data_IF_541052969787
#
_entry.id   IF_541052969787
#
_cell.length_a   1.000
_cell.length_b   1.000
_cell.length_c   1.000
_cell.angle_alpha   90.00
_cell.angle_beta   90.00
_cell.angle_gamma   90.00
#
_symmetry.space_group_name_H-M   'P 1'
#
loop_
_entity.id
_entity.type
_entity.pdbx_description
1 polymer ?
#
# COMPACT_ATOMS: atom_id res chain seq x y z
N UNK A 1 1.96 7.91 6.86
CA UNK A 1 0.56 7.97 7.19
C UNK A 1 1.31 8.75 8.74
N UNK A 2 1.47 8.61 9.76
CA UNK A 2 1.88 9.33 10.98
C UNK A 2 2.14 10.63 10.86
N UNK A 3 3.40 10.53 10.02
CA UNK A 3 4.01 11.94 9.53
C UNK A 3 3.27 12.65 8.96
N UNK A 4 2.20 12.66 8.27
CA UNK A 4 1.12 13.04 7.35
C UNK A 4 -0.08 13.80 8.17
N UNK A 5 -0.42 13.16 9.36
CA UNK A 5 -1.20 13.54 10.05
C UNK A 5 -0.84 14.52 11.05
N UNK A 6 0.28 13.67 11.73
CA UNK A 6 1.40 15.28 12.53
C UNK A 6 0.79 16.53 11.52
N UNK A 7 1.51 16.05 10.82
CA UNK A 7 1.46 17.80 9.47
C UNK A 7 0.23 18.07 8.69
N UNK A 8 -0.85 17.41 8.91
CA UNK A 8 -2.02 17.57 8.07
C UNK A 8 -3.16 17.71 9.67
N UNK A 9 -2.86 17.21 10.25
CA UNK A 9 -4.20 16.80 11.39
C UNK A 9 -3.76 17.57 12.74
N UNK A 10 -2.39 18.01 13.29
CA UNK A 10 -1.96 18.15 14.10
C UNK A 10 -1.72 16.93 15.35
N UNK A 11 -1.56 15.53 14.41
CA UNK A 11 -1.19 14.87 15.75
C UNK A 11 0.05 14.84 15.95
N UNK A 12 -0.19 14.74 18.15
CA UNK A 12 1.51 14.74 18.22
C UNK A 12 2.01 13.34 18.55
N UNK A 13 2.96 13.20 17.69
CA UNK A 13 3.94 11.86 18.08
C UNK A 13 4.76 12.52 19.77
N UNK A 14 4.60 10.89 20.14
CA UNK A 14 5.14 10.68 21.56
C UNK A 14 6.85 10.22 20.99
N UNK A 15 6.76 9.55 19.39
CA UNK A 15 8.49 9.08 19.17
C UNK A 15 8.16 9.30 18.08
N UNK A 16 9.15 8.61 17.22
CA UNK A 16 9.47 8.88 15.63
C UNK A 16 8.67 8.07 15.10
N UNK A 17 7.71 8.12 14.14
CA UNK A 17 6.60 7.39 13.58
C UNK A 17 7.43 6.17 13.20
N UNK A 18 8.74 5.70 12.90
CA UNK A 18 9.09 4.68 12.77
C UNK A 18 9.11 3.63 13.57
N UNK A 19 9.59 4.34 15.13
CA UNK A 19 9.24 3.52 16.10
C UNK A 19 7.74 3.06 16.90
N UNK A 20 6.69 4.34 16.83
CA UNK A 20 5.39 3.68 17.04
C UNK A 20 5.05 2.88 15.58
N UNK A 21 5.46 2.55 14.66
CA UNK A 21 5.44 1.65 13.64
C UNK A 21 5.67 0.00 13.65
N UNK A 22 6.32 0.51 14.80
CA UNK A 22 7.37 -1.52 15.28
C UNK A 22 6.94 -2.14 16.55
N UNK A 23 6.58 -1.02 17.57
CA UNK A 23 5.33 -1.34 18.81
C UNK A 23 4.78 -2.58 18.80
N UNK A 24 4.68 -3.30 19.81
CA UNK A 24 4.06 -4.53 19.90
C UNK A 24 3.01 -4.15 20.57
N UNK A 25 2.48 -3.08 21.70
CA UNK A 25 1.39 -3.07 22.47
C UNK A 25 0.58 -1.82 21.71
N UNK A 26 -0.68 -1.87 22.16
CA UNK A 26 -1.42 -0.83 21.61
C UNK A 26 -0.89 1.13 22.02
N UNK A 27 -0.59 1.49 20.53
CA UNK A 27 -0.21 3.15 21.42
C UNK A 27 -1.25 4.47 20.77
N UNK A 28 -2.11 4.45 21.61
CA UNK A 28 -2.82 6.28 21.58
C UNK A 28 -2.60 7.10 21.37
N UNK A 29 -2.72 8.08 20.53
CA UNK A 29 -1.84 9.35 19.89
C UNK A 29 -3.37 10.24 19.85
N UNK A 30 -3.34 11.71 20.01
CA UNK A 30 -4.05 12.71 19.69
C UNK A 30 -3.66 13.80 19.48
N UNK A 31 -4.36 14.87 18.54
CA UNK A 31 -3.81 16.06 18.24
C UNK A 31 -4.80 17.15 19.58
N UNK A 32 -3.36 18.27 20.11
CA UNK A 32 -3.27 18.81 20.56
C UNK A 32 -5.09 19.33 21.65
N UNK A 33 -5.77 19.80 20.15
CA UNK A 33 -7.32 19.81 20.51
C UNK A 33 -7.84 19.02 20.88
N UNK A 34 -7.91 17.58 20.51
CA UNK A 34 -8.40 16.38 20.65
C UNK A 34 -9.29 15.98 19.53
N UNK A 35 -9.44 16.97 18.73
CA UNK A 35 -10.25 16.37 17.43
C UNK A 35 -9.86 15.21 17.05
N UNK A 36 -8.46 14.85 16.65
CA UNK A 36 -8.12 13.54 16.08
C UNK A 36 -7.24 12.98 16.52
N UNK A 37 -7.98 11.62 17.07
CA UNK A 37 -7.42 10.24 18.18
C UNK A 37 -7.06 9.33 16.84
N UNK A 38 -5.62 8.31 17.20
CA UNK A 38 -5.24 7.57 16.46
C UNK A 38 -5.09 6.26 17.78
N UNK A 39 -5.43 5.55 17.26
CA UNK A 39 -4.92 3.85 17.97
C UNK A 39 -4.45 2.88 17.30
N UNK A 40 -3.14 2.74 17.14
CA UNK A 40 -1.77 1.89 16.30
C UNK A 40 -2.09 1.02 17.30
N UNK A 41 -2.23 -0.47 16.25
CA UNK A 41 -2.54 -1.60 16.86
C UNK A 41 -1.58 -2.13 15.70
N UNK A 42 -0.26 -3.04 16.63
CA UNK A 42 0.63 -3.76 16.08
C UNK A 42 0.43 -4.96 15.83
N UNK A 43 0.95 -5.70 15.37
CA UNK A 43 1.15 -7.19 15.10
C UNK A 43 0.77 -7.94 13.82
N UNK A 44 1.49 -9.29 13.48
CA UNK A 44 1.22 -9.48 12.04
C UNK A 44 -0.26 -10.47 12.70
N UNK A 45 -0.85 -10.27 11.68
CA UNK A 45 -2.28 -10.98 11.71
C UNK A 45 -2.65 -12.55 10.94
N UNK A 46 -1.55 -13.33 11.94
CA UNK A 46 -2.21 -15.06 11.88
C UNK A 46 -3.22 -15.05 12.25
N UNK A 47 -4.67 -16.12 11.86
CA UNK A 47 -5.87 -16.74 12.40
C UNK A 47 -5.70 -16.57 13.80
N UNK A 48 -4.38 -16.39 14.46
CA UNK A 48 -4.18 -16.21 16.25
C UNK A 48 -3.09 -15.39 16.64
N UNK A 49 -3.07 -14.51 15.96
CA UNK A 49 -2.06 -13.28 16.07
C UNK A 49 -2.50 -12.26 17.15
N UNK A 50 -1.69 -11.45 17.52
CA UNK A 50 -1.83 -10.34 18.40
C UNK A 50 -2.88 -9.44 17.85
N UNK A 51 -2.16 -9.02 16.45
CA UNK A 51 -3.26 -7.79 15.69
C UNK A 51 -4.48 -8.15 15.86
N UNK A 52 -5.38 -9.20 15.99
CA UNK A 52 -6.70 -9.64 16.47
C UNK A 52 -6.95 -8.77 18.21
N UNK A 53 -6.64 -9.08 18.96
CA UNK A 53 -6.78 -8.85 20.50
C UNK A 53 -6.41 -7.75 19.96
N UNK A 54 -5.22 -6.71 19.42
CA UNK A 54 -4.66 -5.79 19.89
C UNK A 54 -6.43 -4.59 19.29
N UNK A 55 -6.84 -5.38 18.23
CA UNK A 55 -7.64 -4.12 17.25
C UNK A 55 -9.03 -4.49 18.62
N UNK A 56 -9.39 -6.05 19.03
CA UNK A 56 -10.58 -5.87 19.98
C UNK A 56 -9.79 -5.31 20.83
N UNK A 57 -8.99 -4.95 21.55
CA UNK A 57 -8.41 -3.73 22.43
C UNK A 57 -9.20 -2.26 22.31
N UNK A 58 -8.49 -2.11 21.26
CA UNK A 58 -9.13 -0.30 20.33
C UNK A 58 -10.08 -0.26 20.14
N UNK A 59 -11.28 -1.48 20.13
CA UNK A 59 -12.80 -1.06 19.58
C UNK A 59 -13.37 -1.33 20.87
N UNK A 60 -12.70 -1.47 22.18
CA UNK A 60 -13.50 -1.63 23.34
C UNK A 60 -13.56 -0.35 24.04
N UNK A 61 -12.03 0.77 23.37
CA UNK A 61 -12.48 1.95 23.74
C UNK A 61 -13.25 3.34 23.69
N UNK A 62 -14.24 2.85 22.43
CA UNK A 62 -15.20 3.68 22.25
C UNK A 62 -15.32 3.68 20.41
N UNK A 63 -15.72 4.27 19.55
CA UNK A 63 -16.30 4.87 18.45
C UNK A 63 -15.09 4.48 17.31
N UNK A 64 -15.10 3.92 16.29
CA UNK A 64 -14.26 4.37 15.51
C UNK A 64 -14.65 4.22 13.87
N UNK A 65 -14.26 6.01 13.49
CA UNK A 65 -14.83 6.22 12.06
C UNK A 65 -13.95 6.17 11.02
N UNK A 66 -12.77 5.38 11.21
CA UNK A 66 -11.87 4.96 10.39
C UNK A 66 -10.85 3.86 10.74
N UNK A 67 -10.68 2.64 9.54
CA UNK A 67 -9.53 2.40 9.94
C UNK A 67 -8.86 1.81 8.79
N UNK A 68 -7.17 1.92 9.17
CA UNK A 68 -6.38 1.67 7.88
C UNK A 68 -5.92 -0.05 7.87
N UNK A 69 -5.37 -0.57 7.32
CA UNK A 69 -4.40 -1.78 7.79
C UNK A 69 -3.03 -1.28 6.74
N UNK A 70 -2.13 -1.77 7.16
CA UNK A 70 -1.66 -1.83 6.40
C UNK A 70 -1.03 -3.09 5.77
N UNK A 71 -2.05 -4.02 5.99
CA UNK A 71 -2.01 -5.19 5.04
C UNK A 71 -3.27 -5.88 5.34
N UNK A 72 -3.29 -6.81 4.43
CA UNK A 72 -4.16 -8.71 4.41
C UNK A 72 -5.84 -7.95 5.74
N UNK A 73 -6.27 -6.53 5.31
CA UNK A 73 -7.55 -5.74 5.62
C UNK A 73 -8.69 -6.97 6.00
N UNK A 74 -8.71 -7.86 4.86
CA UNK A 74 -9.90 -8.86 4.75
C UNK A 74 -9.97 -10.08 6.09
N UNK A 75 -8.71 -10.09 7.29
CA UNK A 75 -8.70 -10.93 8.36
C UNK A 75 -9.30 -9.87 9.53
N UNK A 76 -9.90 -8.67 9.19
CA UNK A 76 -10.63 -8.13 10.95
C UNK A 76 -11.96 -7.62 10.18
N UNK A 77 -12.50 -7.83 8.81
CA UNK A 77 -13.74 -7.72 8.31
C UNK A 77 -14.51 -8.28 9.47
N UNK A 78 -15.19 -9.70 9.60
CA UNK A 78 -15.81 -9.92 10.91
C UNK A 78 -15.95 -8.71 11.85
N UNK A 79 -14.25 -8.50 12.38
CA UNK A 79 -14.77 -7.84 13.62
C UNK A 79 -14.92 -6.12 13.83
N UNK A 80 -14.63 -5.98 12.33
CA UNK A 80 -15.41 -4.25 11.62
C UNK A 80 -16.61 -4.46 11.75
N UNK A 81 -17.23 -5.39 11.43
CA UNK A 81 -18.80 -5.53 10.77
C UNK A 81 -19.49 -5.63 12.24
N UNK A 82 -19.07 -6.36 13.39
CA UNK A 82 -19.20 -6.48 15.24
C UNK A 82 -19.01 -5.05 15.11
N UNK A 83 -18.21 -4.18 15.26
CA UNK A 83 -18.01 -2.82 15.59
C UNK A 83 -18.64 -1.59 14.87
N UNK A 84 -19.31 -1.70 13.76
CA UNK A 84 -20.05 -0.94 13.35
C UNK A 84 -21.67 -1.12 13.37
N UNK A 85 -22.06 -2.84 13.34
CA UNK A 85 -23.15 -2.84 14.01
C UNK A 85 -22.99 -2.06 16.06
N UNK A 86 -22.29 -2.80 16.72
CA UNK A 86 -21.99 -1.80 18.29
C UNK A 86 -22.45 -0.45 18.28
N UNK A 87 -21.65 0.11 16.97
CA UNK A 87 -21.56 1.80 17.35
C UNK A 87 -22.52 1.89 16.42
N UNK A 88 -23.47 1.19 16.13
CA UNK A 88 -24.67 1.85 14.68
C UNK A 88 -23.99 2.59 13.63
N UNK A 89 -22.92 2.67 13.36
CA UNK A 89 -22.40 3.58 12.69
C UNK A 89 -21.19 2.96 11.66
N UNK A 90 -21.19 3.06 10.32
CA UNK A 90 -19.98 2.81 9.50
C UNK A 90 -18.32 3.54 9.94
N UNK A 91 -17.92 2.30 8.97
CA UNK A 91 -16.32 2.68 9.43
C UNK A 91 -16.08 2.74 8.70
N UNK A 92 -15.07 3.55 7.72
CA UNK A 92 -14.22 4.12 6.12
C UNK A 92 -13.40 2.84 6.51
N UNK A 93 -12.99 2.05 5.62
CA UNK A 93 -12.01 0.79 5.64
C UNK A 93 -11.11 1.43 4.59
N UNK A 94 -9.65 1.44 4.90
CA UNK A 94 -8.49 1.62 3.82
C UNK A 94 -7.35 -0.02 4.22
N UNK A 95 -7.07 -0.48 2.70
CA UNK A 95 -5.64 -0.63 3.00
C UNK A 95 -4.65 -0.53 2.18
N UNK A 96 -3.81 -0.86 2.69
CA UNK A 96 -2.13 -0.58 1.40
C UNK A 96 -2.00 -2.35 1.54
N UNK A 97 -2.78 -2.91 0.13
CA UNK A 97 -2.35 -4.14 -0.17
C UNK A 97 -2.23 -4.38 -1.95
N UNK A 98 -2.46 -5.88 -2.23
CA UNK A 98 -1.94 -5.62 -3.72
C UNK A 98 -3.70 -5.78 -4.28
N UNK A 99 -3.83 -5.50 -5.66
CA UNK A 99 -5.04 -5.60 -6.17
C UNK A 99 -5.32 -6.83 -6.69
N UNK A 100 -6.37 -7.86 -6.16
CA UNK A 100 -6.39 -9.07 -6.22
C UNK A 100 -7.80 -9.68 -6.27
N UNK A 101 -7.96 -10.85 -6.86
CA UNK A 101 -9.37 -11.01 -6.98
C UNK A 101 -10.17 -10.75 -5.52
N UNK A 102 -9.75 -11.60 -4.49
CA UNK A 102 -10.32 -11.48 -2.73
C UNK A 102 -10.61 -9.70 -2.53
N UNK A 103 -9.77 -8.94 -3.27
CA UNK A 103 -9.91 -7.47 -2.45
C UNK A 103 -11.11 -7.16 -3.46
N UNK A 104 -10.68 -7.31 -5.30
CA UNK A 104 -12.11 -6.75 -6.17
C UNK A 104 -13.11 -7.11 -5.39
N UNK A 105 -13.80 -8.59 -4.69
CA UNK A 105 -14.69 -8.72 -4.55
C UNK A 105 -15.07 -8.42 -3.53
N UNK A 106 -14.34 -7.67 -2.48
CA UNK A 106 -14.67 -6.84 -1.22
C UNK A 106 -15.39 -5.19 -1.54
N UNK A 107 -15.06 -5.01 -2.78
CA UNK A 107 -15.49 -3.63 -3.60
C UNK A 107 -16.94 -3.86 -4.25
N UNK A 108 -17.26 -5.22 -3.93
CA UNK A 108 -18.43 -5.85 -4.96
C UNK A 108 -19.74 -6.09 -3.58
N UNK A 109 -19.19 -6.21 -2.47
CA UNK A 109 -19.85 -6.67 -1.65
C UNK A 109 -20.48 -5.29 -0.78
N UNK A 110 -21.33 -5.83 0.09
CA UNK A 110 -22.24 -4.66 0.44
C UNK A 110 -22.07 -5.14 2.56
N UNK A 111 -21.97 -4.31 3.22
CA UNK A 111 -21.88 -4.32 4.56
C UNK A 111 -23.31 -3.72 4.59
N UNK A 112 -23.84 -3.85 5.92
CA UNK A 112 -24.62 -3.73 6.84
C UNK A 112 -25.80 -2.17 6.66
N UNK A 113 -24.92 -0.99 6.02
CA UNK A 113 -24.60 -0.11 5.58
C UNK A 113 -25.27 0.42 4.21
N UNK A 114 -24.70 -0.12 3.21
CA UNK A 114 -24.98 -0.99 2.18
C UNK A 114 -23.72 -0.23 1.74
N UNK A 115 -22.69 0.27 2.14
CA UNK A 115 -21.27 0.11 1.53
C UNK A 115 -20.28 -0.74 1.26
N UNK A 116 -19.31 -0.89 0.45
CA UNK A 116 -18.67 -1.75 0.25
C UNK A 116 -17.70 -1.74 1.51
N UNK A 117 -17.48 -3.12 2.26
CA UNK A 117 -16.56 -3.38 3.22
C UNK A 117 -15.27 -3.29 3.54
N UNK A 118 -14.87 -2.67 2.35
CA UNK A 118 -13.38 -2.06 2.27
C UNK A 118 -13.71 -0.49 0.98
N UNK A 119 -13.57 0.58 1.50
CA UNK A 119 -14.02 1.89 0.68
C UNK A 119 -12.15 2.40 -0.15
N UNK A 120 -11.57 1.85 0.38
CA UNK A 120 -9.72 2.77 0.25
C UNK A 120 -8.23 1.16 -0.18
N UNK A 121 -8.40 0.83 -1.49
CA UNK A 121 -7.19 0.27 -1.84
C UNK A 121 -5.79 0.72 -1.88
N UNK A 122 -4.89 0.67 -1.52
CA UNK A 122 -3.34 1.53 -2.04
C UNK A 122 -2.76 0.58 -2.41
N UNK A 123 -2.18 -0.23 -3.41
CA UNK A 123 -0.94 -0.65 -3.81
C UNK A 123 -0.22 -0.82 -5.28
N UNK A 124 0.86 -1.29 -5.17
CA UNK A 124 1.16 -1.34 -6.60
C UNK A 124 2.13 -2.73 -6.74
N UNK A 125 1.66 -4.03 -6.15
CA UNK A 125 2.17 -4.96 -6.09
C UNK A 125 2.80 -5.40 -7.13
N UNK A 126 2.06 -5.85 -8.00
CA UNK A 126 2.12 -7.24 -9.56
C UNK A 126 3.11 -6.14 -10.01
N UNK A 127 3.51 -4.68 -10.00
CA UNK A 127 4.83 -3.66 -10.60
C UNK A 127 6.12 -4.25 -10.20
N UNK A 128 6.42 -4.91 -8.70
CA UNK A 128 7.36 -5.43 -8.28
C UNK A 128 8.30 -5.97 -9.30
N UNK A 129 7.97 -6.78 -9.98
CA UNK A 129 8.08 -8.09 -10.61
C UNK A 129 9.22 -6.93 -11.57
N UNK A 130 8.96 -6.17 -12.30
CA UNK A 130 9.61 -5.64 -13.29
C UNK A 130 11.17 -5.23 -12.80
N UNK A 131 10.88 -4.11 -11.89
CA UNK A 131 12.49 -3.48 -11.14
C UNK A 131 13.23 -4.76 -10.54
N UNK A 132 12.72 -5.44 -9.81
CA UNK A 132 13.52 -6.67 -9.22
C UNK A 132 13.88 -7.66 -10.25
N UNK A 133 13.33 -7.74 -11.42
CA UNK A 133 14.33 -8.57 -12.45
C UNK A 133 15.49 -7.82 -12.95
N UNK A 134 15.07 -6.33 -13.38
CA UNK A 134 16.38 -5.41 -13.46
C UNK A 134 17.37 -5.45 -12.33
N UNK A 135 16.96 -5.15 -11.32
CA UNK A 135 17.91 -5.73 -10.29
C UNK A 135 18.86 -6.50 -10.43
N UNK A 136 18.23 -8.00 -10.56
CA UNK A 136 19.04 -9.01 -10.11
C UNK A 136 19.89 -9.40 -11.94
N UNK A 137 19.32 -8.75 -12.76
CA UNK A 137 19.82 -9.05 -14.12
C UNK A 137 21.19 -8.06 -14.18
N UNK A 138 21.31 -6.74 -13.68
CA UNK A 138 21.94 -6.19 -13.49
C UNK A 138 23.19 -6.62 -12.75
N UNK A 139 23.31 -7.49 -11.80
CA UNK A 139 23.87 -7.85 -10.79
C UNK A 139 24.60 -9.10 -11.52
N UNK A 140 23.55 -9.97 -12.07
CA UNK A 140 24.42 -11.47 -12.50
C UNK A 140 25.03 -11.00 -13.87
N UNK A 141 24.79 -10.68 -14.58
CA UNK A 141 25.91 -9.18 -15.86
C UNK A 141 27.12 -8.72 -15.31
N UNK A 142 27.30 -8.72 -13.90
CA UNK A 142 28.49 -8.13 -13.64
C UNK A 142 28.33 -6.22 -13.28
N UNK A 143 27.31 -6.08 -13.48
CA UNK A 143 26.92 -4.35 -13.65
C UNK A 143 26.01 -3.53 -12.04
N UNK A 144 26.56 -4.81 -11.35
CA UNK A 144 25.77 -3.84 -10.01
C UNK A 144 25.74 -3.07 -9.60
N UNK A 145 27.21 -1.91 -9.93
CA UNK A 145 27.06 -0.76 -9.70
C UNK A 145 26.09 0.66 -10.25
N UNK A 146 24.85 -0.41 -11.39
CA UNK A 146 23.89 0.48 -11.52
C UNK A 146 22.75 0.48 -11.16
N UNK A 147 23.04 -0.61 -10.10
CA UNK A 147 21.71 -0.94 -8.58
C UNK A 147 22.33 -0.67 -7.59
N UNK A 148 23.55 -0.35 -7.24
CA UNK A 148 24.07 0.20 -5.60
C UNK A 148 24.44 1.49 -5.38
N UNK A 149 23.96 1.78 -4.10
CA UNK A 149 24.47 3.29 -3.40
C UNK A 149 25.32 2.92 -2.26
N UNK A 150 26.19 3.02 -2.09
CA UNK A 150 27.14 3.48 -0.99
C UNK A 150 27.85 1.62 -1.12
N UNK A 151 27.84 1.12 -1.97
CA UNK A 151 28.25 -0.19 -1.49
C UNK A 151 26.80 -1.43 -1.82
N UNK A 152 25.80 -1.01 -1.01
CA UNK A 152 24.55 -1.41 -0.91
C UNK A 152 23.81 -1.34 -2.02
N UNK A 153 22.81 -2.63 -2.11
CA UNK A 153 21.34 -2.34 -3.09
C UNK A 153 20.79 -1.25 -3.02
N UNK A 154 20.57 -0.23 -3.89
CA UNK A 154 20.08 0.88 -4.07
C UNK A 154 18.22 0.67 -3.66
N UNK A 155 17.83 1.43 -2.34
CA UNK A 155 16.29 1.10 -1.99
C UNK A 155 15.24 2.13 -3.01
N UNK A 156 14.80 0.88 -3.51
CA UNK A 156 13.55 1.57 -4.41
C UNK A 156 12.25 2.14 -3.77
N UNK A 157 11.35 3.26 -4.33
CA UNK A 157 10.26 3.51 -3.66
C UNK A 157 8.89 3.86 -4.81
N UNK A 158 8.35 2.74 -4.49
CA UNK A 158 7.09 3.57 -5.28
C UNK A 158 5.84 4.30 -5.27
N UNK A 159 5.51 4.82 -5.94
CA UNK A 159 4.07 5.28 -5.39
C UNK A 159 2.87 4.25 -5.82
N UNK A 160 1.76 4.57 -4.44
CA UNK A 160 1.32 3.19 -5.08
C UNK A 160 0.08 4.13 -6.18
N UNK A 161 -0.65 2.74 -6.33
CA UNK A 161 -2.33 3.15 -7.44
C UNK A 161 -3.36 3.64 -6.14
N UNK A 162 -4.47 3.84 -6.76
CA UNK A 162 -5.46 4.45 -5.51
C UNK A 162 -6.73 4.23 -6.03
N UNK A 163 -7.38 2.80 -5.54
CA UNK A 163 -9.05 2.57 -5.48
C UNK A 163 -9.87 3.11 -4.63
N UNK A 164 -10.45 3.76 -4.79
CA UNK A 164 -11.51 4.61 -3.79
C UNK A 164 -13.38 3.82 -4.27
N UNK A 165 -13.04 2.67 -5.45
CA UNK A 165 -14.59 2.58 -6.25
C UNK A 165 -14.07 1.43 -6.78
N UNK A 166 -15.20 0.78 -6.84
CA UNK A 166 -15.24 -0.47 -7.97
C UNK A 166 -14.43 -0.23 -9.65
N UNK A 167 -15.06 0.68 -9.87
CA UNK A 167 -14.17 1.09 -11.08
C UNK A 167 -13.29 1.32 -11.34
N UNK A 168 -12.66 1.99 -10.47
CA UNK A 168 -11.12 2.52 -10.03
C UNK A 168 -10.33 1.12 -9.66
N UNK A 169 -10.89 0.33 -8.83
CA UNK A 169 -10.05 -0.89 -8.72
C UNK A 169 -10.46 -1.94 -9.73
N UNK A 170 -11.39 -2.15 -10.88
CA UNK A 170 -11.72 -2.92 -12.19
C UNK A 170 -10.38 -1.98 -13.16
N UNK A 171 -10.38 -1.02 -12.92
CA UNK A 171 -9.13 -0.41 -14.01
C UNK A 171 -7.66 -1.17 -13.32
N UNK A 172 -7.34 -0.85 -12.17
CA UNK A 172 -6.18 -0.86 -11.82
C UNK A 172 -5.57 -2.62 -11.23
N UNK A 173 -6.68 -3.76 -10.99
CA UNK A 173 -6.90 -4.66 -10.88
C UNK A 173 -6.26 -5.37 -12.70
N UNK A 174 -6.61 -4.98 -13.67
CA UNK A 174 -6.48 -5.08 -14.93
C UNK A 174 -4.68 -5.08 -15.36
N UNK A 175 -4.62 -3.49 -14.97
CA UNK A 175 -2.95 -3.57 -15.33
C UNK A 175 -1.91 -4.30 -13.95
N UNK A 176 -2.43 -4.67 -12.86
CA UNK A 176 -1.92 -5.37 -11.78
C UNK A 176 -1.70 -6.65 -12.33
N UNK A 177 -2.78 -7.23 -12.59
CA UNK A 177 -3.02 -8.48 -12.84
C UNK A 177 -2.03 -9.27 -14.72
N UNK A 178 -2.10 -7.99 -15.31
CA UNK A 178 -1.41 -8.04 -16.93
C UNK A 178 -2.10 -8.51 -17.53
N UNK A 179 -3.80 -8.16 -17.19
CA UNK A 179 -4.92 -8.54 -18.34
C UNK A 179 -4.48 -7.52 -19.63
N UNK A 180 -4.53 -6.32 -19.14
CA UNK A 180 -3.91 -4.97 -19.76
C UNK A 180 -2.58 -5.35 -20.57
N UNK A 181 -2.01 -5.32 -19.61
CA UNK A 181 -0.46 -4.87 -20.19
C UNK A 181 0.93 -5.10 -18.70
N UNK A 182 1.72 -5.60 -18.77
CA UNK A 182 2.46 -5.47 -17.68
C UNK A 182 3.02 -4.01 -17.38
N UNK A 183 3.20 -3.94 -16.14
CA UNK A 183 3.27 -2.14 -15.25
C UNK A 183 4.56 -1.59 -16.25
N UNK A 184 5.30 -2.55 -16.30
CA UNK A 184 6.75 -1.98 -16.91
C UNK A 184 6.98 -2.95 -18.13
N UNK A 185 6.97 -2.14 -19.46
CA UNK A 185 7.37 -2.73 -20.75
C UNK A 185 8.85 -3.14 -20.75
N UNK A 186 9.42 -4.07 -21.77
CA UNK A 186 11.06 -4.13 -21.99
C UNK A 186 11.36 -2.72 -22.24
N UNK A 187 11.04 -2.16 -22.87
CA UNK A 187 11.77 -1.36 -23.20
C UNK A 187 11.97 -0.08 -21.50
N UNK A 188 10.91 0.13 -21.32
CA UNK A 188 11.33 0.93 -19.80
C UNK A 188 12.24 0.11 -18.94
N UNK A 189 12.46 -1.03 -18.95
CA UNK A 189 13.56 -1.81 -17.88
C UNK A 189 15.02 -1.73 -18.88
N UNK A 190 15.01 -1.68 -19.98
CA UNK A 190 16.21 -1.59 -21.07
C UNK A 190 16.52 -0.48 -20.40
N UNK A 191 15.93 0.75 -20.11
CA UNK A 191 16.91 1.95 -19.84
C UNK A 191 17.29 2.02 -18.63
N UNK A 192 17.20 0.70 -17.78
CA UNK A 192 17.95 0.57 -16.37
C UNK A 192 18.47 -0.72 -16.25
N UNK A 193 19.13 -1.38 -17.25
CA UNK A 193 20.04 -2.63 -17.59
C UNK A 193 21.07 -2.22 -18.53
N UNK A 194 22.50 -1.80 -17.49
CA UNK A 194 23.23 -1.23 -18.37
C UNK A 194 24.01 -2.25 -19.45
N UNK A 195 23.64 -3.33 -19.30
CA UNK A 195 23.95 -4.67 -21.08
C UNK A 195 23.10 -3.69 -22.09
N UNK A 196 22.28 -2.90 -22.02
CA UNK A 196 21.27 -2.72 -22.80
C UNK A 196 21.50 -1.11 -22.98
N UNK A 197 21.81 -0.54 -21.82
CA UNK A 197 21.91 0.97 -21.97
C UNK A 197 23.36 1.38 -20.69
N UNK A 198 24.28 1.66 -21.29
CA UNK A 198 25.58 2.20 -20.21
C UNK A 198 25.74 2.94 -19.55
N UNK A 199 24.29 4.01 -19.83
CA UNK A 199 23.65 4.92 -18.87
C UNK A 199 23.21 4.86 -17.71
N UNK A 200 22.79 3.82 -17.90
CA UNK A 200 21.75 2.90 -16.60
C UNK A 200 22.62 3.42 -15.46
N UNK A 201 22.20 3.78 -14.19
CA UNK A 201 22.97 4.05 -12.67
C UNK A 201 21.74 4.09 -12.04
N UNK A 202 21.75 4.32 -10.45
CA UNK A 202 21.19 4.05 -9.56
C UNK A 202 19.61 4.93 -9.60
N UNK A 203 20.04 6.15 -10.19
CA UNK A 203 19.35 7.60 -10.04
C UNK A 203 18.12 7.41 -10.98
N UNK A 204 18.57 7.05 -12.34
CA UNK A 204 18.00 6.90 -13.35
C UNK A 204 17.10 5.41 -12.82
N UNK A 205 17.22 4.53 -12.17
CA UNK A 205 16.64 3.57 -11.57
C UNK A 205 15.32 3.42 -10.55
N UNK A 206 15.83 5.00 -9.97
CA UNK A 206 14.95 5.19 -8.72
C UNK A 206 13.74 6.22 -9.38
N UNK A 207 14.24 7.05 -10.64
CA UNK A 207 13.15 7.66 -11.43
C UNK A 207 12.51 7.15 -11.92
N UNK A 208 12.56 5.79 -12.52
CA UNK A 208 11.47 5.09 -13.30
C UNK A 208 10.67 4.73 -12.12
N UNK A 209 11.29 4.18 -11.08
CA UNK A 209 10.37 3.21 -9.88
C UNK A 209 9.59 4.28 -9.63
N UNK A 210 9.81 5.62 -9.02
CA UNK A 210 9.12 6.32 -8.47
C UNK A 210 8.06 7.54 -8.95
N UNK A 211 8.73 7.74 -10.36
CA UNK A 211 7.93 8.62 -11.18
C UNK A 211 6.54 7.55 -11.75
N UNK A 212 6.91 6.29 -11.92
CA UNK A 212 6.16 5.42 -12.85
C UNK A 212 4.74 5.37 -12.29
N UNK A 213 3.40 5.96 -12.49
CA UNK A 213 2.09 5.69 -12.78
C UNK A 213 1.18 5.04 -13.30
N UNK A 214 -0.08 4.71 -13.08
CA UNK A 214 -1.21 4.35 -14.10
C UNK A 214 -1.51 5.08 -15.64
N UNK A 215 -1.21 6.07 -15.44
CA UNK A 215 -1.45 6.86 -17.12
C UNK A 215 -0.11 6.28 -17.58
N UNK A 216 1.46 6.67 -17.30
CA UNK A 216 2.20 5.69 -17.94
C UNK A 216 1.90 4.11 -18.59
N UNK A 217 0.80 3.19 -17.92
CA UNK A 217 0.60 1.93 -18.15
C UNK A 217 -0.43 2.30 -19.16
N UNK A 218 -0.79 3.21 -19.01
CA UNK A 218 -2.25 3.43 -19.71
C UNK A 218 -1.62 3.87 -21.08
N UNK A 219 -0.59 4.76 -21.45
CA UNK A 219 -0.35 5.32 -22.86
C UNK A 219 0.06 4.08 -23.79
N UNK A 220 0.76 2.68 -22.74
CA UNK A 220 1.35 2.06 -23.79
C UNK A 220 0.14 1.17 -24.49
N UNK A 221 -0.93 1.09 -23.91
CA UNK A 221 -1.99 0.33 -24.35
C UNK A 221 -3.10 0.94 -26.11
N UNK A 222 -2.55 2.46 -25.89
CA UNK A 222 -3.51 3.07 -27.39
C UNK A 222 -2.12 3.06 -28.08
N UNK A 223 -0.76 2.54 -28.33
CA UNK A 223 0.16 3.10 -28.72
C UNK A 223 0.40 1.40 -30.24
N UNK A 224 -0.34 0.41 -29.16
CA UNK A 224 -0.50 -0.80 -30.32
C UNK A 224 -1.27 -0.47 -31.34
N UNK A 225 -2.30 0.23 -31.34
CA UNK A 225 -3.40 0.30 -32.44
C UNK A 225 -2.57 1.16 -34.13
#
# INVERSE_FOLDING_TARGET
>A
MLNTLEEKAGLVLTEEAETLSTTEEVTKLSSEDGSVQVTICSGYTEQDGPGLDNLSTAFADGNCDALMSAFHVSTYLDKIADKEKEQNGNILVGSIDSFTDGNYELFQEKDMFGNPPVDYVQGKYASLAGPAFAMIYNAITGNQDAVKENGQAARLYQGFWTATNEKDYEELYGYATGIYENAYSCDDLQGVIRVFDDSATPEKFKELTESYSVEDAKARIFDEE
#
